data_IF_236827814982
#
_entry.id   IF_236827814982
#
_cell.length_a   1.000
_cell.length_b   1.000
_cell.length_c   1.000
_cell.angle_alpha   90.00
_cell.angle_beta   90.00
_cell.angle_gamma   90.00
#
_symmetry.space_group_name_H-M   'P 1'
#
loop_
_entity.id
_entity.type
_entity.pdbx_description
1 polymer ?
#
# COMPACT_ATOMS: atom_id res chain seq x y z
N UNK A 1 -6.15 24.15 -1.72
CA UNK A 1 -5.66 24.11 -3.46
C UNK A 1 -7.27 23.44 -4.04
N UNK A 2 -7.33 23.85 -4.75
CA UNK A 2 -8.82 23.63 -5.79
C UNK A 2 -8.10 22.64 -6.78
N UNK A 3 -8.87 21.00 -6.55
CA UNK A 3 -8.17 20.67 -7.83
C UNK A 3 -9.36 20.20 -8.93
N UNK A 4 -8.51 21.07 -10.15
CA UNK A 4 -9.52 20.97 -11.34
C UNK A 4 -9.39 19.67 -11.95
N UNK A 5 -10.56 20.00 -12.97
CA UNK A 5 -10.92 18.59 -13.66
C UNK A 5 -9.75 17.74 -14.05
N UNK A 6 -8.46 18.50 -14.25
CA UNK A 6 -7.19 18.02 -15.66
C UNK A 6 -6.14 17.23 -15.04
N UNK A 7 -6.21 17.03 -13.46
CA UNK A 7 -5.16 16.33 -12.84
C UNK A 7 -5.59 15.14 -12.27
N UNK A 8 -6.64 14.39 -13.28
CA UNK A 8 -6.98 12.82 -12.81
C UNK A 8 -6.60 12.49 -14.28
N UNK A 9 -6.05 11.45 -13.25
CA UNK A 9 -5.51 10.18 -14.83
C UNK A 9 -6.24 9.36 -14.89
N UNK A 10 -6.19 8.43 -16.21
CA UNK A 10 -7.37 7.38 -16.44
C UNK A 10 -7.06 6.56 -15.57
N UNK A 11 -5.66 6.25 -14.96
CA UNK A 11 -4.93 5.29 -13.85
C UNK A 11 -5.83 5.37 -12.56
N UNK A 12 -6.07 7.27 -12.16
CA UNK A 12 -6.53 7.02 -10.92
C UNK A 12 -8.13 7.51 -10.94
N UNK A 13 -8.83 7.42 -11.98
CA UNK A 13 -9.97 7.16 -12.19
C UNK A 13 -10.56 5.77 -12.23
N UNK A 14 -9.74 5.06 -12.55
CA UNK A 14 -9.73 3.54 -12.39
C UNK A 14 -9.99 3.07 -11.03
N UNK A 15 -8.49 3.38 -10.52
CA UNK A 15 -8.74 3.09 -9.00
C UNK A 15 -9.36 3.89 -7.93
N UNK A 16 -10.28 4.80 -8.31
CA UNK A 16 -11.37 5.73 -7.48
C UNK A 16 -12.19 4.44 -7.92
N UNK A 17 -12.90 4.07 -8.64
CA UNK A 17 -13.98 2.94 -9.34
C UNK A 17 -13.29 1.96 -8.88
N UNK A 18 -12.72 1.31 -8.36
CA UNK A 18 -12.62 0.15 -7.87
C UNK A 18 -11.35 0.16 -6.84
N UNK A 19 -11.77 0.73 -5.58
CA UNK A 19 -10.80 1.22 -4.78
C UNK A 19 -9.86 -0.61 -4.03
N UNK A 20 -8.77 -0.52 -3.79
CA UNK A 20 -7.80 -1.58 -3.51
C UNK A 20 -7.83 -1.49 -1.20
N UNK A 21 -8.60 -2.35 -1.11
CA UNK A 21 -8.35 -2.59 0.63
C UNK A 21 -7.01 -3.02 0.81
N UNK A 22 -6.57 -1.62 1.35
CA UNK A 22 -4.91 -1.48 2.07
C UNK A 22 -4.91 -1.46 3.25
N UNK A 23 -4.12 -1.54 4.15
CA UNK A 23 -3.80 -0.82 5.70
C UNK A 23 -3.21 0.10 5.82
N UNK A 24 -3.79 1.16 6.57
CA UNK A 24 -2.78 2.19 6.77
C UNK A 24 -2.09 1.74 7.94
N UNK A 25 -0.83 2.30 8.00
CA UNK A 25 -0.25 2.36 9.35
C UNK A 25 0.45 3.46 9.45
N UNK A 26 0.13 4.33 10.58
CA UNK A 26 0.95 5.07 11.73
C UNK A 26 2.07 4.91 11.54
N UNK A 27 3.02 4.47 10.81
CA UNK A 27 4.41 4.30 11.14
C UNK A 27 5.08 4.31 9.67
N UNK A 28 6.38 5.10 9.87
CA UNK A 28 7.55 5.22 8.57
C UNK A 28 7.74 4.19 8.09
N UNK A 29 8.15 3.68 6.64
CA UNK A 29 8.74 3.02 6.00
C UNK A 29 9.65 3.75 5.38
N UNK A 30 10.97 3.04 5.53
CA UNK A 30 12.14 3.46 4.95
C UNK A 30 12.47 2.98 3.59
N UNK A 31 12.95 3.35 2.45
CA UNK A 31 13.41 2.71 1.41
C UNK A 31 14.03 1.24 2.01
N UNK A 32 13.60 -0.21 1.36
CA UNK A 32 14.19 -1.31 2.17
C UNK A 32 12.99 -1.92 3.32
N UNK A 33 12.19 -1.14 3.44
CA UNK A 33 10.83 -1.62 4.51
C UNK A 33 10.16 -2.70 3.58
N UNK A 34 10.31 -2.56 2.14
CA UNK A 34 8.92 -2.78 1.26
C UNK A 34 9.32 -4.65 1.34
N UNK A 35 8.23 -5.03 1.38
CA UNK A 35 8.03 -7.09 1.75
C UNK A 35 8.08 -7.39 3.19
N UNK A 36 8.47 -6.47 3.67
CA UNK A 36 8.43 -6.54 5.37
C UNK A 36 6.53 -7.43 6.01
N UNK A 37 6.62 -7.81 6.89
CA UNK A 37 5.44 -8.21 7.11
C UNK A 37 5.14 -7.28 8.02
N UNK A 38 3.58 -7.18 8.72
CA UNK A 38 3.26 -6.28 9.59
C UNK A 38 2.69 -7.45 10.44
N UNK A 39 2.95 -7.12 11.44
CA UNK A 39 2.42 -7.85 12.59
C UNK A 39 1.16 -7.43 13.54
N UNK A 40 0.18 -8.28 13.96
CA UNK A 40 -0.46 -8.01 15.26
C UNK A 40 0.68 -8.49 16.37
N UNK A 41 0.49 -7.14 17.19
CA UNK A 41 1.61 -7.81 18.99
C UNK A 41 1.38 -8.69 19.72
N UNK A 42 -0.38 -8.68 19.65
CA UNK A 42 -0.84 -9.68 20.91
C UNK A 42 -0.42 -11.30 20.18
N UNK A 43 -0.50 -11.60 19.44
CA UNK A 43 -0.19 -12.70 18.52
C UNK A 43 0.67 -13.59 17.86
N UNK A 44 1.34 -12.20 17.11
CA UNK A 44 2.46 -12.27 16.45
C UNK A 44 1.85 -12.99 15.16
N UNK A 45 0.58 -12.84 14.35
CA UNK A 45 -0.02 -13.22 13.29
C UNK A 45 0.49 -12.21 12.19
N UNK A 46 1.01 -12.34 10.85
CA UNK A 46 1.62 -11.90 10.05
C UNK A 46 -0.12 -11.31 9.50
N UNK A 47 -0.45 -9.79 9.71
CA UNK A 47 -1.71 -9.57 8.69
C UNK A 47 -1.57 -8.23 7.34
N UNK A 48 -0.11 -7.99 7.21
CA UNK A 48 -0.30 -7.80 6.03
C UNK A 48 1.37 -7.48 5.41
N UNK A 49 1.61 -6.93 4.61
CA UNK A 49 3.23 -6.84 3.94
C UNK A 49 2.83 -5.52 3.39
N UNK A 50 4.15 -4.90 3.63
CA UNK A 50 4.61 -3.44 3.48
C UNK A 50 4.62 -3.24 2.09
N UNK A 51 3.41 -2.16 1.66
CA UNK A 51 3.96 -1.85 0.14
C UNK A 51 4.62 -0.35 0.05
N UNK A 52 5.60 -0.19 -0.65
CA UNK A 52 6.39 1.01 -0.76
C UNK A 52 6.04 1.73 -2.14
N UNK A 53 5.68 0.87 -3.24
CA UNK A 53 5.56 1.33 -4.19
C UNK A 53 4.40 1.82 -4.70
N UNK A 54 3.02 1.45 -4.51
CA UNK A 54 2.01 2.38 -4.08
C UNK A 54 2.03 3.47 -3.89
N UNK A 55 2.93 4.11 -3.08
CA UNK A 55 2.56 5.22 -2.61
C UNK A 55 3.63 6.03 -3.70
N UNK A 56 4.65 5.52 -3.95
CA UNK A 56 5.49 6.32 -5.42
C UNK A 56 4.95 6.80 -6.31
N UNK A 57 3.89 6.03 -7.09
CA UNK A 57 3.39 6.23 -8.45
C UNK A 57 1.87 7.42 -8.40
N UNK A 58 1.72 7.78 -7.23
CA UNK A 58 0.76 8.92 -6.94
C UNK A 58 1.21 9.96 -6.58
N UNK A 59 2.44 10.02 -5.80
CA UNK A 59 3.46 11.10 -5.48
C UNK A 59 4.61 11.01 -5.57
N UNK A 60 5.22 11.64 -6.48
CA UNK A 60 6.94 12.14 -6.81
C UNK A 60 7.32 12.96 -5.86
N UNK A 61 6.77 13.77 -4.94
CA UNK A 61 6.59 14.34 -3.65
C UNK A 61 7.25 14.01 -2.35
N UNK A 62 6.79 12.58 -2.13
CA UNK A 62 6.70 11.28 -1.21
C UNK A 62 8.34 11.17 -0.90
N UNK A 63 9.36 11.05 -1.98
CA UNK A 63 10.38 10.47 -2.10
C UNK A 63 11.64 11.55 -1.25
N UNK A 64 10.97 12.60 -0.98
CA UNK A 64 11.76 13.59 -0.25
C UNK A 64 11.53 13.70 1.26
N UNK A 65 10.32 12.98 1.70
CA UNK A 65 10.11 13.13 3.17
C UNK A 65 9.43 11.98 3.41
N UNK A 66 9.96 10.75 4.40
CA UNK A 66 8.64 9.93 4.87
C UNK A 66 7.76 10.55 5.21
N UNK A 67 6.25 10.11 5.02
CA UNK A 67 5.08 10.77 5.03
C UNK A 67 4.59 10.73 6.63
N UNK A 68 5.27 9.71 7.45
CA UNK A 68 4.88 9.28 8.84
C UNK A 68 3.67 8.16 8.70
N UNK A 69 3.14 7.94 7.01
CA UNK A 69 2.48 7.12 7.02
C UNK A 69 2.81 5.99 6.29
N UNK A 70 2.73 4.69 6.47
CA UNK A 70 3.01 3.14 5.47
C UNK A 70 1.66 2.61 5.06
N UNK A 71 1.41 1.64 3.99
CA UNK A 71 0.64 0.75 3.58
C UNK A 71 1.20 -0.38 3.30
N UNK A 72 0.24 -1.10 3.59
CA UNK A 72 0.45 -2.42 3.88
C UNK A 72 -0.72 -3.30 3.10
N UNK A 73 -0.52 -3.95 1.99
CA UNK A 73 -1.62 -5.42 1.48
C UNK A 73 -2.15 -6.11 2.28
N UNK A 74 -2.92 -6.38 2.70
CA UNK A 74 -3.52 -7.17 3.59
C UNK A 74 -2.75 -8.83 3.28
N UNK A 75 -3.32 -9.55 4.27
CA UNK A 75 -1.99 -10.90 4.09
C UNK A 75 -3.14 -12.18 3.29
N UNK A 76 -4.23 -11.44 3.08
CA UNK A 76 -5.36 -12.65 2.19
C UNK A 76 -4.54 -12.29 0.58
N UNK A 77 -4.87 -11.60 0.33
CA UNK A 77 -4.66 -11.44 -0.90
C UNK A 77 -2.80 -12.29 -1.32
N UNK A 78 -2.12 -12.26 -0.56
CA UNK A 78 -0.84 -13.31 -0.33
C UNK A 78 -1.08 -14.42 -0.30
N UNK A 79 -2.34 -14.78 0.42
CA UNK A 79 -2.61 -16.56 0.85
C UNK A 79 -3.45 -16.92 -0.25
N UNK A 80 -4.22 -15.86 -0.80
CA UNK A 80 -5.18 -16.37 -2.33
C UNK A 80 -3.96 -16.76 -3.44
N UNK A 81 -3.01 -15.60 -3.80
CA UNK A 81 -1.87 -15.56 -4.88
C UNK A 81 -1.09 -17.40 -4.14
N UNK A 82 -0.90 -17.90 -3.25
CA UNK A 82 -0.42 -18.53 -3.29
C UNK A 82 -0.89 -19.91 -2.74
N UNK A 83 -2.51 -20.13 -3.11
CA UNK A 83 -3.30 -20.81 -3.55
C UNK A 83 -3.12 -20.92 -5.04
N UNK A 84 -3.72 -19.80 -6.06
CA UNK A 84 -3.61 -19.81 -7.11
C UNK A 84 -2.01 -20.33 -8.19
N UNK A 85 -1.09 -20.38 -7.24
CA UNK A 85 0.05 -20.77 -7.79
C UNK A 85 0.54 -22.33 -7.50
N UNK A 86 -0.26 -22.95 -6.58
CA UNK A 86 -0.44 -24.25 -6.24
C UNK A 86 -1.34 -25.32 -7.19
N UNK A 87 -2.44 -24.86 -8.06
CA UNK A 87 -3.62 -25.32 -8.50
C UNK A 87 -2.69 -25.50 -10.00
#
# INVERSE_FOLDING_TARGET
>A
PQLGSRTLSAKMIRAMRDPFDVLQLDATAYPGNSGSPVYEQDTGAVIGVINSVFVKETKEAVIQKPSGITYAIPVEFVRQLLADAKS
#
